data_IF_858705511915
#
_entry.id   IF_858705511915
#
_cell.length_a   1.000
_cell.length_b   1.000
_cell.length_c   1.000
_cell.angle_alpha   90.00
_cell.angle_beta   90.00
_cell.angle_gamma   90.00
#
_symmetry.space_group_name_H-M   'P 1'
#
loop_
_entity.id
_entity.type
_entity.pdbx_description
1 polymer ?
#
# COMPACT_ATOMS: atom_id res chain seq x y z
N UNK A 1 0.89 -17.69 23.91
CA UNK A 1 -0.83 -17.64 24.31
C UNK A 1 -0.65 -16.63 25.91
N UNK A 2 -0.22 -17.18 26.54
CA UNK A 2 0.21 -17.13 28.36
C UNK A 2 0.63 -15.38 28.47
N UNK A 3 1.31 -15.35 27.84
CA UNK A 3 2.15 -13.62 27.52
C UNK A 3 0.91 -12.86 27.13
N UNK A 4 0.09 -13.37 26.25
CA UNK A 4 -0.52 -12.29 25.70
C UNK A 4 -2.14 -11.76 26.35
N UNK A 5 -2.45 -12.93 27.50
CA UNK A 5 -3.69 -12.94 28.29
C UNK A 5 -2.91 -12.02 29.61
N UNK A 6 -1.70 -12.20 30.31
CA UNK A 6 -0.67 -11.73 31.00
C UNK A 6 -0.61 -10.07 30.56
N UNK A 7 -0.68 -9.65 29.71
CA UNK A 7 -0.66 -8.56 28.79
C UNK A 7 -1.91 -7.46 29.23
N UNK A 8 -3.11 -8.37 28.75
CA UNK A 8 -4.29 -7.89 28.60
C UNK A 8 -5.07 -7.59 30.04
N UNK A 9 -4.50 -8.97 31.03
CA UNK A 9 -4.95 -8.51 32.18
C UNK A 9 -4.04 -7.50 32.68
N UNK A 10 -2.72 -7.23 32.53
CA UNK A 10 -1.90 -6.04 33.04
C UNK A 10 -2.69 -4.62 32.99
N UNK A 11 -2.86 -4.33 31.42
CA UNK A 11 -4.08 -3.66 31.09
C UNK A 11 -5.50 -3.14 31.65
N UNK A 12 -6.02 -4.02 32.08
CA UNK A 12 -7.14 -4.04 33.13
C UNK A 12 -6.88 -3.53 34.19
N UNK A 13 -5.99 -4.10 34.55
CA UNK A 13 -5.12 -3.48 35.99
C UNK A 13 -5.14 -2.13 36.39
N UNK A 14 -4.09 -1.68 35.32
CA UNK A 14 -4.10 -0.25 34.74
C UNK A 14 -5.59 0.36 34.51
N UNK A 15 -7.14 0.36 34.42
CA UNK A 15 -8.21 0.95 34.33
C UNK A 15 -7.70 0.94 32.95
N UNK A 16 -7.37 0.19 31.82
CA UNK A 16 -7.35 0.64 30.54
C UNK A 16 -8.87 0.41 29.79
N UNK A 17 -9.70 1.13 29.10
CA UNK A 17 -10.76 0.56 28.56
C UNK A 17 -10.53 0.17 27.58
N UNK A 18 -10.96 -0.75 27.31
CA UNK A 18 -10.73 -2.10 25.85
C UNK A 18 -11.56 -1.81 25.27
N UNK A 19 -11.98 -1.61 23.76
CA UNK A 19 -12.97 -2.11 23.37
C UNK A 19 -12.79 -3.60 22.45
N UNK A 20 -13.59 -4.10 23.58
CA UNK A 20 -13.90 -5.41 23.43
C UNK A 20 -14.46 -5.99 21.89
N UNK A 21 -15.15 -5.22 21.30
CA UNK A 21 -15.75 -5.16 20.43
C UNK A 21 -14.69 -5.30 18.88
N UNK A 22 -13.47 -5.15 19.28
CA UNK A 22 -12.45 -4.62 18.52
C UNK A 22 -11.41 -5.99 18.21
N UNK A 23 -11.62 -6.80 19.35
CA UNK A 23 -10.92 -7.84 20.07
C UNK A 23 -10.99 -8.95 19.01
N UNK A 24 -10.79 -9.62 17.72
CA UNK A 24 -11.20 -10.30 16.82
C UNK A 24 -10.19 -11.57 16.45
N UNK A 25 -10.36 -12.70 16.65
CA UNK A 25 -9.53 -14.07 16.94
C UNK A 25 -9.90 -14.76 15.15
N UNK A 26 -9.20 -15.53 14.98
CA UNK A 26 -8.91 -16.40 14.07
C UNK A 26 -7.83 -16.14 12.89
N UNK A 27 -7.73 -17.17 11.44
CA UNK A 27 -7.05 -17.11 10.78
C UNK A 27 -7.05 -16.33 9.61
N UNK A 28 -7.88 -15.34 9.84
CA UNK A 28 -8.27 -13.78 9.16
C UNK A 28 -8.71 -12.95 9.95
N UNK A 29 -8.47 -11.91 9.93
CA UNK A 29 -7.96 -10.41 10.39
C UNK A 29 -8.38 -9.66 9.81
N UNK A 30 -9.13 -8.26 10.23
CA UNK A 30 -9.02 -7.07 9.57
C UNK A 30 -9.16 -6.16 10.77
N UNK A 31 -7.96 -5.26 10.43
CA UNK A 31 -6.55 -4.03 11.71
C UNK A 31 -7.23 -3.28 10.63
N UNK A 32 -7.74 -1.89 11.34
CA UNK A 32 -7.96 -1.21 10.48
C UNK A 32 -7.64 -0.56 9.36
N UNK A 33 -8.57 -1.51 8.61
CA UNK A 33 -8.82 -1.79 6.67
C UNK A 33 -7.41 -2.59 6.55
N UNK A 34 -6.29 -2.71 7.14
CA UNK A 34 -5.51 -3.62 6.46
C UNK A 34 -6.10 -5.39 6.76
N UNK A 35 -6.19 -6.16 5.97
CA UNK A 35 -6.65 -7.71 6.25
C UNK A 35 -5.57 -8.51 6.08
N UNK A 36 -5.53 -9.20 6.93
CA UNK A 36 -4.20 -11.05 7.24
C UNK A 36 -5.13 -11.73 6.95
N UNK A 37 -4.28 -12.48 6.06
CA UNK A 37 -5.04 -14.17 5.67
C UNK A 37 -4.03 -15.16 5.96
N UNK A 38 -4.24 -15.61 6.92
CA UNK A 38 -2.70 -16.63 7.70
C UNK A 38 -3.56 -17.98 6.61
N UNK A 39 -4.33 -18.24 6.27
CA UNK A 39 -5.02 -19.34 5.60
C UNK A 39 -4.28 -19.59 3.88
N UNK A 40 -3.78 -18.43 3.84
CA UNK A 40 -3.69 -18.14 2.25
C UNK A 40 -2.15 -17.67 2.14
N UNK A 41 -1.64 -16.94 3.33
CA UNK A 41 -0.54 -16.54 3.51
C UNK A 41 -0.70 -15.02 2.46
N UNK A 42 -1.84 -14.30 2.83
CA UNK A 42 -1.82 -13.07 1.77
C UNK A 42 -2.18 -12.27 2.86
N UNK A 43 -2.00 -10.64 2.83
CA UNK A 43 -1.76 -9.66 3.34
C UNK A 43 -2.41 -8.40 1.95
N UNK A 44 -3.42 -7.69 2.82
CA UNK A 44 -3.54 -6.78 1.52
C UNK A 44 -4.78 -5.58 2.77
N UNK A 45 -5.44 -4.78 2.31
CA UNK A 45 -6.49 -3.75 2.71
C UNK A 45 -7.97 -4.65 2.75
N UNK A 46 -8.49 -4.01 3.69
CA UNK A 46 -9.87 -5.28 3.60
C UNK A 46 -10.71 -4.74 2.23
N UNK A 47 -11.91 -5.66 1.78
CA UNK A 47 -12.11 -5.38 0.95
C UNK A 47 -13.30 -3.96 0.79
N UNK A 48 -14.08 -3.78 1.74
CA UNK A 48 -14.76 -2.34 1.75
C UNK A 48 -13.76 -1.29 1.75
N UNK A 49 -12.27 -1.04 2.57
CA UNK A 49 -11.50 -0.31 1.95
C UNK A 49 -10.55 -0.11 0.79
N UNK A 50 -10.48 -1.26 -0.20
CA UNK A 50 -10.71 -1.71 -1.61
C UNK A 50 -12.24 -0.91 -2.59
N UNK A 51 -12.89 -1.55 -2.15
CA UNK A 51 -14.54 -0.61 -2.96
C UNK A 51 -14.16 1.08 -2.62
N UNK A 52 -13.66 1.30 -1.30
CA UNK A 52 -14.22 2.94 -1.10
C UNK A 52 -13.18 3.20 -2.15
N UNK A 53 -11.64 3.08 -2.23
CA UNK A 53 -10.53 3.55 -3.11
C UNK A 53 -10.65 3.22 -4.59
N UNK A 54 -11.66 2.07 -4.88
CA UNK A 54 -12.00 1.84 -6.45
C UNK A 54 -13.03 2.93 -6.66
N UNK A 55 -14.50 3.17 -5.96
CA UNK A 55 -14.82 3.91 -6.37
C UNK A 55 -14.53 5.35 -6.37
N UNK A 56 -13.62 5.95 -5.50
CA UNK A 56 -12.57 6.83 -5.58
C UNK A 56 -12.14 6.99 -7.09
N UNK A 57 -11.28 6.48 -7.67
CA UNK A 57 -10.84 6.12 -8.77
C UNK A 57 -11.55 6.06 -9.49
N UNK A 58 -12.78 5.42 -9.81
CA UNK A 58 -13.46 6.12 -10.80
C UNK A 58 -13.96 7.31 -10.92
N UNK A 59 -14.26 7.46 -9.82
CA UNK A 59 -15.47 8.82 -9.63
C UNK A 59 -14.08 10.29 -10.28
N UNK A 60 -13.15 10.51 -10.05
CA UNK A 60 -12.47 11.43 -10.16
C UNK A 60 -11.39 12.14 -11.70
N UNK A 61 -11.54 10.60 -12.53
CA UNK A 61 -11.44 10.43 -13.74
C UNK A 61 -12.82 10.90 -14.85
N UNK A 62 -14.37 10.43 -13.98
CA UNK A 62 -15.14 10.79 -14.97
C UNK A 62 -15.55 11.97 -14.36
N UNK A 63 -15.81 12.55 -13.57
CA UNK A 63 -16.29 14.06 -12.93
C UNK A 63 -15.01 15.01 -13.90
N UNK A 64 -13.96 14.79 -13.90
CA UNK A 64 -12.68 15.83 -14.71
C UNK A 64 -12.60 16.43 -13.84
N UNK A 65 -13.55 17.13 -12.90
CA UNK A 65 -12.84 18.28 -11.74
C UNK A 65 -12.46 17.81 -10.24
N UNK A 66 -12.05 17.91 -9.71
CA UNK A 66 -11.33 17.56 -8.21
C UNK A 66 -11.83 18.26 -7.60
N UNK A 67 -12.15 18.78 -5.83
CA UNK A 67 -12.02 19.02 -5.18
C UNK A 67 -10.78 18.33 -4.07
N UNK A 68 -9.67 19.67 -3.96
CA UNK A 68 -8.58 19.28 -4.03
C UNK A 68 -8.38 18.85 -2.32
N UNK A 69 -9.19 19.26 -1.44
CA UNK A 69 -9.45 18.95 -0.22
C UNK A 69 -9.81 17.49 -0.26
N UNK A 70 -10.79 16.94 -0.87
CA UNK A 70 -11.48 15.77 -0.97
C UNK A 70 -10.14 14.77 -1.35
N UNK A 71 -9.75 15.22 -2.62
CA UNK A 71 -9.20 14.57 -3.14
C UNK A 71 -7.14 14.43 -1.82
N UNK A 72 -7.13 15.45 -1.37
CA UNK A 72 -5.83 14.70 -0.88
C UNK A 72 -6.29 13.96 0.48
N UNK A 73 -7.78 13.64 0.84
CA UNK A 73 -8.29 13.00 2.62
C UNK A 73 -8.34 11.72 1.28
N UNK A 74 -8.68 11.17 0.27
CA UNK A 74 -8.83 9.90 -0.77
C UNK A 74 -7.30 9.75 -0.96
N UNK A 75 -6.03 10.65 -1.02
CA UNK A 75 -4.85 10.29 -1.03
C UNK A 75 -4.59 10.07 -0.02
N UNK A 76 -4.58 10.37 1.14
CA UNK A 76 -4.09 10.01 2.46
C UNK A 76 -4.21 8.54 2.18
N UNK A 77 -5.62 7.89 2.36
CA UNK A 77 -6.27 6.43 2.21
C UNK A 77 -5.52 5.56 1.44
N UNK A 78 -5.18 5.99 0.12
CA UNK A 78 -4.75 5.86 -0.74
C UNK A 78 -2.74 5.35 -0.19
N UNK A 79 -2.37 6.23 0.42
CA UNK A 79 -0.96 6.47 1.00
C UNK A 79 -0.91 5.39 2.31
N UNK A 80 -1.89 5.17 2.69
CA UNK A 80 -2.26 4.08 4.07
C UNK A 80 -2.39 2.55 3.29
N UNK A 81 -3.10 2.42 2.06
CA UNK A 81 -3.45 1.37 1.63
C UNK A 81 -1.84 0.78 0.94
N UNK A 82 -1.20 1.85 0.45
CA UNK A 82 0.33 1.87 -0.36
C UNK A 82 1.08 0.99 0.99
N UNK A 83 1.24 1.29 2.08
CA UNK A 83 2.26 0.60 2.90
C UNK A 83 2.14 -1.11 2.84
N UNK A 84 0.92 -1.46 2.82
CA UNK A 84 1.06 -2.88 2.11
C UNK A 84 0.75 -2.96 1.01
N UNK A 85 0.06 -2.40 0.08
CA UNK A 85 0.19 -2.20 -1.52
C UNK A 85 1.47 -1.70 -1.85
N UNK A 86 2.18 -2.83 -2.40
CA UNK A 86 3.68 -2.05 -2.82
C UNK A 86 3.46 -1.63 -4.27
N UNK A 87 3.15 -2.05 -5.17
CA UNK A 87 2.53 -2.12 -6.28
C UNK A 87 1.96 -0.02 -6.71
N UNK A 88 1.17 -0.20 -5.54
CA UNK A 88 0.59 1.54 -5.68
C UNK A 88 1.36 2.47 -5.19
N UNK A 89 2.97 1.90 -4.59
CA UNK A 89 3.89 2.78 -4.47
C UNK A 89 4.19 4.26 -5.40
N UNK A 90 4.49 3.85 -6.31
CA UNK A 90 5.24 4.68 -7.68
C UNK A 90 4.15 5.46 -8.21
N UNK A 91 3.30 5.01 -7.81
CA UNK A 91 1.63 6.00 -8.19
C UNK A 91 1.91 7.68 -7.45
N UNK A 92 2.01 7.03 -6.32
CA UNK A 92 1.63 8.22 -5.00
C UNK A 92 2.43 10.00 -5.30
N UNK A 93 3.38 9.26 -5.82
CA UNK A 93 4.14 10.88 -5.68
C UNK A 93 3.89 11.86 -6.53
N UNK A 94 3.70 11.36 -7.60
CA UNK A 94 3.08 12.16 -8.54
C UNK A 94 1.75 12.98 -8.47
N UNK A 95 0.69 11.31 -7.50
CA UNK A 95 -0.57 12.43 -7.48
C UNK A 95 -0.15 13.20 -6.01
N UNK A 96 0.83 13.19 -4.77
CA UNK A 96 1.03 14.26 -3.91
C UNK A 96 1.59 15.39 -4.32
N UNK A 97 2.63 15.17 -5.64
CA UNK A 97 3.08 16.33 -5.80
C UNK A 97 1.85 17.70 -6.27
N UNK A 98 1.09 17.19 -7.58
CA UNK A 98 -0.16 17.35 -8.00
C UNK A 98 -1.27 18.03 -6.54
N UNK A 99 -1.42 17.10 -5.88
CA UNK A 99 -2.28 17.46 -4.49
C UNK A 99 -1.37 19.08 -3.91
N UNK A 100 0.21 18.88 -3.60
CA UNK A 100 1.01 19.86 -3.10
C UNK A 100 0.70 21.28 -3.51
N UNK A 101 1.05 21.04 -5.40
CA UNK A 101 0.87 22.41 -5.87
C UNK A 101 -0.27 22.96 -6.18
N UNK A 102 -1.82 22.00 -5.56
CA UNK A 102 -2.98 23.17 -5.73
C UNK A 102 -3.23 23.59 -4.61
N UNK A 103 -4.18 24.81 -4.88
CA UNK A 103 -5.01 25.04 -3.81
C UNK A 103 -6.17 24.47 -3.01
N UNK A 104 -5.74 23.99 -1.71
CA UNK A 104 -6.40 23.43 -0.75
C UNK A 104 -8.25 23.47 -0.79
N UNK A 105 -8.28 24.72 -1.12
CA UNK A 105 -10.01 24.66 -1.15
C UNK A 105 -10.42 25.08 -2.72
N UNK A 106 -9.57 24.85 -3.41
CA UNK A 106 -10.14 24.79 -4.78
C UNK A 106 -10.61 23.67 -5.99
N UNK A 107 -11.43 24.01 -6.34
CA UNK A 107 -11.96 22.61 -7.51
C UNK A 107 -11.30 22.40 -8.73
N UNK A 108 -10.20 21.98 -9.70
CA UNK A 108 -9.80 21.96 -10.63
C UNK A 108 -9.66 20.83 -11.25
N UNK A 109 -9.27 21.18 -12.47
CA UNK A 109 -9.59 20.30 -13.45
C UNK A 109 -8.55 18.81 -13.14
N UNK A 110 -9.03 17.85 -13.28
CA UNK A 110 -7.91 16.88 -12.70
C UNK A 110 -7.09 16.47 -14.39
N UNK A 111 -5.70 16.84 -13.94
CA UNK A 111 -4.46 16.29 -14.91
C UNK A 111 -4.80 15.49 -15.54
N UNK A 112 -3.92 14.59 -16.79
CA UNK A 112 -4.20 13.53 -17.41
C UNK A 112 -3.82 12.79 -17.41
N UNK A 113 -2.16 13.20 -16.44
CA UNK A 113 -1.16 12.34 -15.63
C UNK A 113 -2.27 11.68 -14.64
N UNK A 114 -3.04 12.63 -13.86
CA UNK A 114 -3.19 11.96 -12.60
C UNK A 114 -4.82 11.18 -13.28
N UNK A 115 -5.22 11.44 -13.81
CA UNK A 115 -6.20 10.08 -14.63
C UNK A 115 -5.95 8.85 -15.02
N UNK A 116 -4.83 9.22 -15.70
CA UNK A 116 -4.55 7.51 -16.27
C UNK A 116 -4.06 7.10 -14.81
N UNK A 117 -2.88 7.54 -14.13
CA UNK A 117 -2.95 6.95 -12.58
C UNK A 117 -3.83 6.13 -12.10
N UNK A 118 -4.78 7.05 -11.79
CA UNK A 118 -6.46 6.68 -11.30
C UNK A 118 -7.19 5.40 -12.13
N UNK A 119 -7.34 5.89 -13.44
CA UNK A 119 -7.47 4.35 -14.05
C UNK A 119 -6.64 3.15 -13.72
N UNK A 120 -5.30 3.26 -13.73
CA UNK A 120 -4.78 2.08 -13.63
C UNK A 120 -4.69 1.46 -12.03
N UNK A 121 -4.98 2.26 -11.47
CA UNK A 121 -5.45 1.69 -9.58
C UNK A 121 -7.03 1.36 -9.48
N UNK A 122 -7.49 1.54 -10.25
CA UNK A 122 -8.85 1.32 -10.33
C UNK A 122 -8.57 0.08 -10.94
N UNK A 123 -8.29 -0.49 -12.57
CA UNK A 123 -8.47 -1.65 -12.78
C UNK A 123 -7.28 -2.37 -11.85
N UNK A 124 -6.19 -2.54 -11.50
CA UNK A 124 -5.95 -2.94 -10.46
C UNK A 124 -6.83 -3.42 -9.03
N UNK A 125 -6.93 -2.76 -8.72
CA UNK A 125 -8.16 -3.34 -7.38
C UNK A 125 -9.04 -3.44 -7.82
N UNK A 126 -10.13 -3.46 -8.86
CA UNK A 126 -11.04 -4.29 -9.58
C UNK A 126 -10.49 -5.88 -9.78
N UNK A 127 -8.69 -6.07 -10.58
CA UNK A 127 -8.43 -7.29 -10.90
C UNK A 127 -8.11 -8.31 -9.30
N UNK A 128 -8.30 -7.52 -8.35
CA UNK A 128 -8.27 -8.57 -7.04
C UNK A 128 -7.01 -8.28 -6.43
N UNK A 129 -6.18 -7.35 -6.83
CA UNK A 129 -4.35 -6.91 -5.93
C UNK A 129 -4.75 -6.33 -4.68
N UNK A 130 -5.82 -6.27 -4.46
CA UNK A 130 -6.09 -5.08 -3.13
C UNK A 130 -5.24 -6.30 -2.20
N UNK A 131 -5.27 -8.16 -2.31
CA UNK A 131 -4.67 -9.12 -1.65
C UNK A 131 -3.10 -9.17 -2.44
N UNK A 132 -2.20 -9.51 -1.86
CA UNK A 132 -1.02 -9.80 -1.84
C UNK A 132 -0.61 -11.21 -1.55
N UNK A 133 0.42 -12.13 -1.80
CA UNK A 133 0.52 -13.38 -1.38
C UNK A 133 1.82 -13.19 -0.68
N UNK A 134 2.10 -13.46 0.54
CA UNK A 134 3.10 -13.35 1.36
C UNK A 134 4.12 -14.67 1.42
N UNK A 135 4.04 -15.65 0.79
CA UNK A 135 4.72 -16.77 0.06
C UNK A 135 6.03 -16.53 0.07
N UNK A 136 7.09 -16.60 0.95
CA UNK A 136 8.58 -16.49 -0.23
C UNK A 136 8.54 -17.57 -1.18
N UNK A 137 8.68 -16.89 -2.19
CA UNK A 137 9.12 -17.50 -3.83
C UNK A 137 10.07 -17.60 -3.61
N UNK A 138 10.71 -18.98 -3.43
CA UNK A 138 11.67 -19.54 -3.63
C UNK A 138 12.18 -19.61 -5.11
N UNK A 139 12.42 -18.47 -5.65
CA UNK A 139 13.18 -17.99 -7.15
C UNK A 139 14.30 -18.21 -6.77
N UNK A 140 15.43 -19.45 -7.56
CA UNK A 140 16.59 -19.98 -7.34
C UNK A 140 16.93 -18.74 -8.87
N UNK A 141 17.10 -17.11 -8.61
CA UNK A 141 17.21 -16.44 -9.46
C UNK A 141 18.95 -16.61 -9.76
N UNK A 142 19.69 -17.39 -9.29
CA UNK A 142 21.42 -17.13 -9.89
C UNK A 142 21.60 -16.00 -9.14
N UNK A 143 22.95 -15.86 -9.33
CA UNK A 143 23.51 -14.64 -9.14
C UNK A 143 23.03 -12.66 -9.90
N UNK A 144 22.12 -12.41 -9.41
CA UNK A 144 21.70 -11.22 -9.68
C UNK A 144 22.43 -10.22 -9.43
N UNK A 145 24.10 -10.36 -8.89
CA UNK A 145 24.35 -8.62 -8.02
C UNK A 145 25.70 -9.06 -8.82
N UNK A 146 26.41 -8.26 -9.79
CA UNK A 146 28.00 -8.16 -9.82
C UNK A 146 27.89 -7.05 -8.61
N UNK A 147 28.76 -7.45 -8.08
CA UNK A 147 29.23 -6.18 -6.66
C UNK A 147 30.59 -5.43 -7.06
N UNK A 148 31.04 -5.47 -8.71
CA UNK A 148 31.76 -4.06 -8.56
C UNK A 148 32.33 -4.49 -10.08
N UNK A 149 31.96 -3.20 -10.65
CA UNK A 149 32.39 -2.93 -12.18
C UNK A 149 33.56 -1.48 -12.07
N UNK A 150 34.66 -1.73 -12.29
CA UNK A 150 35.53 -0.55 -12.72
C UNK A 150 35.91 -0.82 -13.87
N UNK A 151 35.51 0.75 -14.16
CA UNK A 151 35.70 1.86 -15.69
C UNK A 151 36.98 2.58 -15.84
N UNK A 152 38.00 2.37 -15.86
CA UNK A 152 39.54 3.35 -16.00
C UNK A 152 39.34 3.26 -17.47
N UNK A 153 40.58 4.23 -17.98
CA UNK A 153 40.39 5.11 -19.09
C UNK A 153 40.94 4.56 -20.04
N UNK A 154 41.31 3.12 -20.45
CA UNK A 154 41.80 2.17 -21.18
C UNK A 154 41.16 0.22 -21.11
N UNK A 155 40.23 0.39 -19.68
CA UNK A 155 40.16 -1.19 -19.08
C UNK A 155 38.45 -1.19 -18.64
N UNK A 156 38.00 -1.80 -18.93
CA UNK A 156 36.33 -2.39 -17.97
C UNK A 156 36.88 -3.50 -17.50
N UNK A 157 36.49 -3.68 -16.16
CA UNK A 157 36.71 -4.97 -15.27
C UNK A 157 35.51 -5.52 -14.34
N UNK A 158 34.83 -6.51 -14.74
CA UNK A 158 34.08 -6.86 -14.22
C UNK A 158 34.38 -7.94 -12.96
N UNK A 159 34.60 -7.58 -11.74
CA UNK A 159 34.96 -8.33 -10.88
C UNK A 159 33.93 -9.56 -10.56
N UNK A 160 34.67 -10.71 -10.47
CA UNK A 160 33.65 -12.16 -10.08
C UNK A 160 34.23 -12.71 -9.20
N UNK A 161 33.52 -13.48 -7.98
CA UNK A 161 34.16 -14.67 -6.75
C UNK A 161 33.43 -15.63 -7.57
N UNK A 162 34.34 -16.60 -7.45
CA UNK A 162 33.54 -18.10 -7.65
C UNK A 162 33.59 -18.68 -6.91
N UNK A 163 32.42 -19.23 -6.08
CA UNK A 163 32.30 -19.98 -5.24
C UNK A 163 32.65 -21.86 -6.16
#
# INVERSE_FOLDING_TARGET
WINILLTVTMWLMFGTPLAWLKFRGGFATDWVGYYLDLMNFSVGISLARSQCLTKWAVQVPRDGMADMRRFAEALGRLGFAAQVLLWAKPFLAPLYAWAAAAPSEATIRVPKMARLKLMFLEEQLRDGRHMLPCRKVWENHGEWFLTDAKCDDLKVALGRWVC
#
